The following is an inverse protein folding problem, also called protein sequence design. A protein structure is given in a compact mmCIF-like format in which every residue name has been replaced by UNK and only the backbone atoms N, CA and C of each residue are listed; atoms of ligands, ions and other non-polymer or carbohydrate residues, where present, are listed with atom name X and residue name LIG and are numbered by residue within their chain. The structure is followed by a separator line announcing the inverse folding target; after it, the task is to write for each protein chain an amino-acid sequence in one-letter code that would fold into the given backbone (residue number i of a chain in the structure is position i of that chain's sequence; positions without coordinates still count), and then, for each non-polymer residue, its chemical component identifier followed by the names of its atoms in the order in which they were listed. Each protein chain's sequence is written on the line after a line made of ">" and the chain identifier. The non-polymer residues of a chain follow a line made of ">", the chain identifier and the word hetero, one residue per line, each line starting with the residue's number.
data_IF_505396203597
#
_entry.id   IF_505396203597
#
_cell.length_a   1.000
_cell.length_b   1.000
_cell.length_c   1.000
_cell.angle_alpha   90.00
_cell.angle_beta   90.00
_cell.angle_gamma   90.00
#
_symmetry.space_group_name_H-M   'P 1'
#
loop_
_entity.id
_entity.type
_entity.pdbx_description
1 polymer ?
#
# COMPACT_ATOMS: atom_id res chain seq x y z
N UNK A 1 -8.59 20.34 5.95
CA UNK A 1 -8.68 21.85 6.06
C UNK A 1 -8.71 22.45 4.53
N UNK A 2 -10.10 23.31 4.57
CA UNK A 2 -10.36 23.71 3.74
C UNK A 2 -11.22 25.13 3.62
N UNK A 3 -10.88 26.13 2.81
CA UNK A 3 -11.76 27.12 2.79
C UNK A 3 -13.00 27.06 1.55
N UNK A 4 -14.15 27.71 1.88
CA UNK A 4 -15.09 28.07 0.79
C UNK A 4 -15.91 29.10 0.95
N UNK A 5 -16.14 30.03 0.48
CA UNK A 5 -16.90 30.96 -0.21
C UNK A 5 -18.23 30.59 -1.67
N UNK A 6 -19.39 30.89 -0.71
CA UNK A 6 -20.43 30.60 -1.63
C UNK A 6 -21.47 32.04 -1.93
N UNK A 7 -21.40 32.62 -2.85
CA UNK A 7 -21.51 33.58 -3.07
C UNK A 7 -22.36 33.54 -4.39
N UNK A 8 -23.65 35.07 -4.35
CA UNK A 8 -24.16 34.61 -5.83
C UNK A 8 -24.33 33.35 -6.73
N UNK A 9 -24.95 32.39 -6.14
CA UNK A 9 -25.01 30.85 -6.78
C UNK A 9 -23.59 30.52 -7.43
N UNK A 10 -22.66 30.98 -6.96
CA UNK A 10 -21.08 30.73 -7.05
C UNK A 10 -20.40 30.19 -5.93
N UNK A 11 -19.97 29.16 -6.21
CA UNK A 11 -18.96 28.29 -5.15
C UNK A 11 -17.46 28.65 -5.63
N UNK A 12 -16.41 28.54 -4.63
CA UNK A 12 -15.15 28.67 -4.85
C UNK A 12 -14.94 27.94 -3.39
N UNK A 13 -13.69 26.66 -3.42
CA UNK A 13 -13.20 25.91 -2.57
C UNK A 13 -11.88 26.12 -2.64
N UNK A 14 -10.81 26.43 -1.71
CA UNK A 14 -9.55 26.27 -1.42
C UNK A 14 -9.51 25.00 -1.43
N UNK A 15 -8.46 24.16 -1.43
CA UNK A 15 -7.99 22.81 -0.01
C UNK A 15 -7.24 22.19 -1.01
N UNK A 16 -6.14 21.37 -0.25
CA UNK A 16 -5.39 20.29 -0.56
C UNK A 16 -5.90 19.03 -1.57
N UNK A 17 -7.09 18.92 -1.65
CA UNK A 17 -7.57 18.01 -2.59
C UNK A 17 -6.57 17.29 -4.01
N UNK A 18 -6.20 16.06 -3.88
CA UNK A 18 -5.69 15.21 -4.93
C UNK A 18 -6.03 15.56 -6.38
N UNK A 19 -7.73 15.43 -5.83
CA UNK A 19 -8.70 15.30 -7.29
C UNK A 19 -9.85 16.51 -7.18
N UNK A 20 -9.04 17.50 -7.28
CA UNK A 20 -10.13 19.22 -7.65
C UNK A 20 -10.84 19.11 -8.77
N UNK A 21 -10.46 18.06 -9.71
CA UNK A 21 -11.51 18.01 -10.97
C UNK A 21 -12.66 17.35 -9.97
N UNK A 22 -12.39 16.25 -10.00
CA UNK A 22 -13.63 15.02 -8.77
C UNK A 22 -14.42 15.90 -7.96
N UNK A 23 -13.41 16.71 -7.14
CA UNK A 23 -14.33 17.50 -5.85
C UNK A 23 -15.11 18.59 -6.16
N UNK A 24 -14.53 19.11 -7.20
CA UNK A 24 -15.65 19.93 -8.14
C UNK A 24 -17.11 19.35 -8.41
N UNK A 25 -16.92 18.59 -8.96
CA UNK A 25 -18.14 17.48 -9.30
C UNK A 25 -18.67 17.71 -8.70
N UNK A 26 -18.43 16.46 -6.87
CA UNK A 26 -19.35 15.83 -6.23
C UNK A 26 -19.48 17.35 -5.34
N UNK A 27 -19.13 18.92 -4.96
CA UNK A 27 -19.82 19.89 -4.31
C UNK A 27 -20.86 20.53 -5.85
N UNK A 28 -20.37 20.29 -6.71
CA UNK A 28 -22.04 20.30 -7.84
C UNK A 28 -22.74 19.34 -7.24
N UNK A 29 -22.91 18.32 -7.37
CA UNK A 29 -23.98 17.36 -7.01
C UNK A 29 -24.68 17.90 -5.78
N UNK A 30 -23.44 18.10 -4.69
CA UNK A 30 -24.14 18.28 -3.38
C UNK A 30 -24.86 19.09 -3.17
N UNK A 31 -24.80 20.72 -4.24
CA UNK A 31 -26.00 21.71 -4.20
C UNK A 31 -26.78 21.56 -4.83
N UNK A 32 -26.76 20.79 -5.89
CA UNK A 32 -27.69 20.66 -6.70
C UNK A 32 -27.47 21.90 -8.28
N UNK A 33 -26.31 21.89 -8.29
CA UNK A 33 -25.85 23.24 -9.28
C UNK A 33 -25.02 22.60 -10.42
N UNK A 34 -24.66 23.84 -11.54
CA UNK A 34 -23.79 23.79 -12.29
C UNK A 34 -22.44 23.49 -12.06
N UNK A 35 -21.50 22.55 -13.07
CA UNK A 35 -20.47 22.36 -12.20
C UNK A 35 -19.30 23.43 -12.36
N UNK A 36 -20.09 24.10 -13.64
CA UNK A 36 -19.43 25.66 -13.97
C UNK A 36 -19.68 27.19 -12.57
N UNK A 37 -20.49 26.58 -12.09
CA UNK A 37 -20.68 27.38 -10.91
C UNK A 37 -19.88 27.25 -10.24
N UNK A 38 -18.84 25.66 -10.02
CA UNK A 38 -18.30 25.83 -8.98
C UNK A 38 -16.27 25.87 -9.04
N UNK A 39 -15.61 26.12 -8.67
CA UNK A 39 -14.30 26.60 -8.71
C UNK A 39 -13.75 25.71 -7.47
N UNK A 40 -12.47 25.06 -8.04
CA UNK A 40 -12.03 24.13 -6.98
C UNK A 40 -10.60 24.79 -7.17
N UNK A 41 -10.14 25.55 -5.94
CA UNK A 41 -8.47 25.80 -6.19
C UNK A 41 -7.68 24.88 -5.68
N UNK A 42 -6.73 24.43 -5.82
CA UNK A 42 -5.38 23.63 -5.26
C UNK A 42 -4.33 24.52 -4.32
N UNK A 43 -4.83 23.94 -3.11
CA UNK A 43 -3.50 24.94 -2.29
C UNK A 43 -2.54 23.40 -1.67
N UNK A 44 -1.23 23.79 -1.97
CA UNK A 44 -0.18 23.05 -0.97
C UNK A 44 -0.73 22.19 0.40
N UNK A 45 -0.29 21.50 0.57
CA UNK A 45 -0.70 20.47 1.98
C UNK A 45 0.21 19.37 2.23
N UNK A 46 0.24 18.85 3.82
CA UNK A 46 0.96 17.96 4.04
C UNK A 46 1.31 16.64 3.52
N UNK A 47 0.98 16.30 2.02
CA UNK A 47 0.58 15.31 1.85
C UNK A 47 -0.80 14.46 1.98
N UNK A 48 -1.15 12.87 1.35
CA UNK A 48 -2.03 12.97 2.05
C UNK A 48 -2.21 11.12 1.37
N UNK A 49 -1.30 10.54 0.14
CA UNK A 49 -0.85 9.39 0.10
C UNK A 49 -2.14 8.67 -0.31
N UNK A 50 -3.20 8.76 -0.83
CA UNK A 50 -4.39 8.74 -1.48
C UNK A 50 -5.64 9.45 -0.81
N UNK A 51 -6.95 9.42 -0.65
CA UNK A 51 -7.71 10.27 -0.43
C UNK A 51 -7.98 10.70 1.04
N UNK A 52 -7.79 11.49 1.86
CA UNK A 52 -8.01 11.73 2.82
C UNK A 52 -9.08 12.66 3.32
N UNK A 53 -9.24 13.51 4.63
CA UNK A 53 -10.49 14.37 4.92
C UNK A 53 -10.19 15.75 4.51
N UNK A 54 -9.68 15.82 3.19
CA UNK A 54 -9.45 16.93 2.78
C UNK A 54 -10.56 17.45 1.59
N UNK A 55 -11.06 16.34 1.04
CA UNK A 55 -12.77 16.50 0.48
C UNK A 55 -13.67 16.56 1.25
N UNK A 56 -13.97 15.66 2.23
CA UNK A 56 -14.94 16.14 3.42
C UNK A 56 -15.13 17.20 4.12
N UNK A 57 -13.52 17.68 4.33
CA UNK A 57 -13.68 19.12 5.62
C UNK A 57 -14.11 20.31 4.00
N UNK A 58 -13.59 20.16 2.65
CA UNK A 58 -14.15 20.90 1.80
C UNK A 58 -15.65 21.12 1.21
N UNK A 59 -16.18 19.90 1.92
CA UNK A 59 -17.61 19.55 1.77
C UNK A 59 -18.36 20.29 3.17
N UNK A 60 -17.81 20.37 4.29
CA UNK A 60 -18.39 20.64 5.41
C UNK A 60 -18.00 22.76 5.21
N UNK A 61 -16.63 22.90 4.61
CA UNK A 61 -16.48 24.25 4.57
C UNK A 61 -17.59 24.93 3.49
N UNK A 62 -18.05 24.16 2.12
CA UNK A 62 -18.93 24.58 1.51
C UNK A 62 -20.04 24.86 2.10
N UNK A 63 -21.21 23.79 2.67
CA UNK A 63 -21.77 23.97 3.43
C UNK A 63 -22.29 24.64 4.11
N UNK A 64 -21.24 24.93 5.27
CA UNK A 64 -21.42 26.10 6.28
C UNK A 64 -20.80 27.31 5.50
N UNK A 65 -20.33 27.79 4.55
CA UNK A 65 -20.17 28.92 3.89
C UNK A 65 -21.64 29.45 3.37
N UNK A 66 -22.28 28.55 2.58
CA UNK A 66 -23.51 28.87 2.38
C UNK A 66 -24.71 29.18 3.41
N UNK A 67 -24.49 28.36 4.82
CA UNK A 67 -25.31 28.55 5.81
C UNK A 67 -25.18 30.02 6.27
N UNK A 68 -23.82 30.58 6.24
CA UNK A 68 -23.61 31.71 7.08
C UNK A 68 -23.40 32.83 6.65
N UNK A 69 -23.40 32.78 4.80
CA UNK A 69 -23.70 33.81 4.03
C UNK A 69 -22.27 34.52 4.02
N UNK A 70 -20.92 34.02 4.18
CA UNK A 70 -19.74 34.44 4.52
C UNK A 70 -18.87 33.17 4.16
N UNK A 71 -17.39 33.27 3.64
CA UNK A 71 -16.22 32.29 4.15
C UNK A 71 -16.22 31.84 4.90
N UNK A 72 -15.98 30.20 5.22
CA UNK A 72 -15.63 30.12 6.58
C UNK A 72 -14.54 29.09 5.80
N UNK A 73 -13.31 28.57 7.09
CA UNK A 73 -12.53 27.62 6.96
C UNK A 73 -12.73 26.43 7.95
N UNK A 74 -12.90 25.43 7.73
CA UNK A 74 -13.25 24.13 8.58
C UNK A 74 -11.75 23.43 8.46
N UNK A 75 -11.21 23.39 9.23
CA UNK A 75 -10.08 22.32 9.88
C UNK A 75 -10.60 21.41 10.73
N UNK A 76 -10.59 20.01 10.10
CA UNK A 76 -10.86 18.87 11.06
C UNK A 76 -9.35 18.58 12.54
N UNK A 77 -10.51 17.98 13.59
CA UNK A 77 -9.05 17.97 14.45
C UNK A 77 -8.68 16.76 14.05
N UNK A 78 -7.27 16.05 14.53
CA UNK A 78 -6.66 14.93 14.48
C UNK A 78 -7.86 14.11 14.84
N UNK A 79 -8.39 13.90 15.73
CA UNK A 79 -9.42 12.83 16.30
C UNK A 79 -10.62 13.04 15.16
N UNK A 80 -10.91 14.13 14.14
CA UNK A 80 -12.18 13.93 13.40
C UNK A 80 -11.53 13.34 12.50
N UNK A 81 -10.38 13.95 11.63
CA UNK A 81 -9.38 13.22 10.63
C UNK A 81 -9.29 11.36 10.68
N UNK A 82 -8.84 11.04 11.95
CA UNK A 82 -8.74 9.72 11.78
C UNK A 82 -9.86 8.60 12.32
N UNK A 83 -11.28 9.85 12.92
CA UNK A 83 -12.18 9.03 13.14
C UNK A 83 -13.34 8.71 11.80
N UNK A 84 -12.78 9.90 11.10
CA UNK A 84 -14.13 10.22 9.81
C UNK A 84 -13.40 9.96 8.27
N UNK A 85 -12.43 10.05 8.23
CA UNK A 85 -11.20 10.07 7.11
C UNK A 85 -11.90 8.42 6.46
N UNK A 86 -11.76 8.60 5.25
CA UNK A 86 -11.92 7.18 4.30
C UNK A 86 -11.02 6.17 4.86
N UNK A 87 -11.21 4.85 5.42
CA UNK A 87 -9.96 3.86 5.09
C UNK A 87 -9.39 2.87 4.11
N UNK A 88 -8.19 2.81 3.96
CA UNK A 88 -7.91 1.34 3.04
C UNK A 88 -8.45 0.43 3.37
N UNK A 89 -9.00 -0.56 2.05
CA UNK A 89 -9.86 -1.50 1.92
C UNK A 89 -9.16 -2.74 2.74
N UNK A 90 -9.90 -3.55 3.89
CA UNK A 90 -9.37 -4.82 4.41
C UNK A 90 -9.46 -5.60 3.13
N UNK A 91 -8.47 -6.23 2.77
CA UNK A 91 -8.07 -7.26 2.20
C UNK A 91 -7.82 -8.30 2.40
N UNK A 92 -8.39 -9.81 2.01
CA UNK A 92 -8.18 -11.19 2.68
C UNK A 92 -7.73 -12.03 1.08
N UNK A 93 -6.82 -12.63 1.13
CA UNK A 93 -6.33 -13.17 -0.33
C UNK A 93 -6.45 -14.65 0.48
N UNK A 94 -6.78 -15.49 -0.32
CA UNK A 94 -6.34 -16.84 -0.45
C UNK A 94 -5.73 -17.67 -1.78
N UNK A 95 -4.61 -18.16 -1.25
CA UNK A 95 -3.92 -18.77 -1.58
C UNK A 95 -3.55 -20.03 -2.07
N UNK A 96 -3.36 -20.88 -3.02
CA UNK A 96 -3.19 -22.43 -3.18
C UNK A 96 -2.11 -22.34 -4.71
N UNK A 97 -1.38 -23.43 -4.76
CA UNK A 97 -0.06 -24.15 -5.70
C UNK A 97 -0.50 -25.51 -6.19
N UNK A 98 -0.21 -25.99 -6.83
CA UNK A 98 0.03 -27.76 -7.26
C UNK A 98 1.62 -27.42 -8.00
N UNK A 99 2.48 -27.96 -6.86
CA UNK A 99 3.96 -28.17 -7.45
C UNK A 99 4.01 -29.95 -7.94
N UNK A 100 5.20 -29.72 -9.02
CA UNK A 100 5.21 -30.75 -9.13
C UNK A 100 6.92 -31.55 -8.10
N UNK A 101 7.34 -32.93 -8.74
CA UNK A 101 8.34 -33.44 -7.85
C UNK A 101 9.69 -32.68 -8.30
N UNK A 102 9.79 -31.90 -9.12
CA UNK A 102 11.12 -30.95 -9.04
C UNK A 102 10.89 -29.90 -8.01
N UNK A 103 9.96 -29.51 -7.73
CA UNK A 103 9.71 -28.16 -6.98
C UNK A 103 9.08 -26.97 -7.93
N UNK A 104 8.67 -27.05 -9.24
CA UNK A 104 8.31 -26.45 -10.52
C UNK A 104 6.77 -25.92 -9.94
N UNK A 105 6.21 -25.02 -10.07
CA UNK A 105 4.76 -24.88 -10.04
C UNK A 105 3.82 -25.03 -10.86
N UNK A 106 2.93 -26.11 -11.46
CA UNK A 106 2.55 -26.21 -12.31
C UNK A 106 0.73 -25.59 -12.18
N UNK A 107 0.14 -24.97 -11.20
CA UNK A 107 -1.04 -24.60 -11.23
C UNK A 107 -1.18 -23.55 -10.14
N UNK A 108 -1.57 -22.20 -10.45
CA UNK A 108 -2.02 -21.20 -9.32
C UNK A 108 -2.76 -20.78 -9.37
N UNK A 109 -3.81 -20.92 -7.94
CA UNK A 109 -4.69 -20.12 -7.76
C UNK A 109 -5.26 -19.11 -6.61
N UNK A 110 -5.51 -17.87 -7.28
CA UNK A 110 -5.47 -16.98 -5.59
C UNK A 110 -7.68 -16.37 -6.12
N UNK A 111 -7.84 -15.96 -4.60
CA UNK A 111 -8.95 -15.74 -4.19
C UNK A 111 -9.01 -14.51 -3.60
N UNK A 112 -9.61 -13.49 -3.91
CA UNK A 112 -9.47 -11.76 -3.44
C UNK A 112 -10.76 -11.49 -2.57
N UNK A 113 -10.66 -11.41 -1.64
CA UNK A 113 -11.97 -10.61 -1.16
C UNK A 113 -11.74 -9.25 -0.55
N UNK A 114 -12.67 -8.84 -2.02
CA UNK A 114 -12.58 -7.37 -1.95
C UNK A 114 -13.24 -6.13 -2.02
N UNK A 115 -13.67 -4.92 -1.46
CA UNK A 115 -14.56 -4.65 -1.80
C UNK A 115 -15.34 -4.11 -3.34
N UNK A 116 -16.61 -4.31 -3.06
CA UNK A 116 -17.65 -3.73 -4.85
C UNK A 116 -16.80 -2.14 -5.46
N UNK A 117 -16.53 -2.19 -6.05
CA UNK A 117 -16.22 -0.95 -6.48
C UNK A 117 -17.22 -0.64 -8.03
N UNK A 118 -17.74 0.59 -8.04
CA UNK A 118 -18.72 1.04 -8.89
C UNK A 118 -17.82 1.85 -10.09
N UNK A 119 -18.36 1.91 -11.23
CA UNK A 119 -17.66 2.60 -12.57
C UNK A 119 -17.09 3.58 -12.46
N UNK A 120 -17.90 4.48 -11.05
CA UNK A 120 -17.02 5.98 -10.94
C UNK A 120 -16.44 5.88 -10.18
N UNK A 121 -15.20 6.86 -10.24
CA UNK A 121 -13.78 7.22 -8.80
C UNK A 121 -14.27 8.34 -7.72
N UNK A 122 -15.57 7.95 -7.10
CA UNK A 122 -16.00 8.33 -6.30
C UNK A 122 -15.82 8.04 -4.32
N UNK A 123 -15.62 8.46 -3.78
CA UNK A 123 -16.23 8.52 -2.08
C UNK A 123 -16.85 9.16 -1.50
N UNK A 124 -18.22 8.87 -1.24
CA UNK A 124 -19.18 9.64 -0.72
C UNK A 124 -18.76 10.58 0.15
N UNK A 125 -19.23 12.25 -0.29
CA UNK A 125 -18.74 12.79 0.95
C UNK A 125 -19.45 12.81 2.34
N UNK A 126 -18.91 13.22 3.61
CA UNK A 126 -19.71 13.14 4.92
C UNK A 126 -21.17 13.86 5.28
N UNK A 127 -20.63 14.86 4.48
CA UNK A 127 -21.24 16.18 5.03
C UNK A 127 -22.32 15.95 4.11
N UNK A 128 -22.61 15.47 3.16
CA UNK A 128 -23.67 15.24 1.83
C UNK A 128 -24.54 13.97 2.39
N UNK A 129 -23.97 12.92 3.14
CA UNK A 129 -24.80 12.03 3.77
C UNK A 129 -24.94 12.52 4.97
N UNK A 130 -24.88 12.93 5.65
CA UNK A 130 -25.45 13.45 6.88
C UNK A 130 -26.26 14.32 6.60
N UNK A 131 -26.18 15.35 6.11
CA UNK A 131 -26.93 16.58 6.00
C UNK A 131 -28.30 15.91 4.40
N UNK A 132 -28.01 14.79 4.20
CA UNK A 132 -29.17 14.00 2.74
C UNK A 132 -29.48 14.83 2.04
N UNK A 133 -27.90 15.51 1.78
CA UNK A 133 -28.09 16.21 0.31
C UNK A 133 -27.94 15.31 -1.01
N UNK A 134 -27.99 15.85 -2.17
CA UNK A 134 -27.67 15.02 -3.10
C UNK A 134 -26.60 14.71 -3.18
N UNK A 135 -26.21 13.37 -3.78
CA UNK A 135 -24.58 12.39 -3.47
C UNK A 135 -24.67 11.59 -4.37
N UNK A 136 -23.41 11.44 -5.02
CA UNK A 136 -22.88 10.41 -5.54
C UNK A 136 -22.85 9.01 -4.46
N UNK A 137 -23.48 7.78 -4.16
CA UNK A 137 -23.38 6.65 -3.84
C UNK A 137 -22.47 5.39 -4.18
N UNK A 138 -21.57 6.10 -5.59
CA UNK A 138 -20.44 5.23 -5.70
C UNK A 138 -19.05 5.38 -4.87
N UNK A 139 -18.59 4.17 -4.63
CA UNK A 139 -17.68 3.66 -3.80
C UNK A 139 -16.29 2.87 -5.23
N UNK A 140 -15.60 3.52 -4.76
CA UNK A 140 -14.36 3.46 -5.36
C UNK A 140 -12.83 3.15 -4.44
N UNK A 141 -12.43 2.32 -3.91
CA UNK A 141 -11.40 1.58 -3.02
C UNK A 141 -10.15 2.31 -4.07
N UNK A 142 -10.21 2.47 -5.25
CA UNK A 142 -9.07 2.89 -6.08
C UNK A 142 -9.08 1.01 -7.23
N UNK A 143 -8.87 0.87 -8.12
CA UNK A 143 -8.61 -0.07 -9.38
C UNK A 143 -7.86 -1.87 -8.20
N UNK A 144 -8.20 -1.88 -6.99
CA UNK A 144 -7.52 -3.11 -6.42
C UNK A 144 -7.81 -4.21 -7.00
N UNK A 145 -8.83 -4.70 -7.99
CA UNK A 145 -8.56 -5.65 -8.75
C UNK A 145 -7.48 -5.47 -9.73
N UNK A 146 -7.22 -4.61 -10.31
CA UNK A 146 -6.48 -4.81 -11.64
C UNK A 146 -4.87 -5.02 -11.00
N UNK A 147 -4.70 -5.21 -9.67
CA UNK A 147 -3.07 -5.86 -9.01
C UNK A 147 -3.36 -7.21 -8.28
N UNK A 148 -4.54 -8.01 -8.54
CA UNK A 148 -4.08 -9.40 -8.32
C UNK A 148 -3.78 -10.69 -8.85
N UNK A 149 -3.53 -9.91 -10.62
CA UNK A 149 -2.63 -10.82 -11.45
C UNK A 149 -0.93 -10.85 -10.95
N UNK A 150 -0.41 -11.58 -10.97
CA UNK A 150 1.40 -12.26 -10.64
C UNK A 150 1.35 -12.17 -11.58
N UNK A 151 2.99 -11.80 -11.80
CA UNK A 151 4.76 -11.01 -12.72
C UNK A 151 5.15 -12.89 -13.22
N UNK A 152 4.61 -13.75 -12.58
CA UNK A 152 5.26 -15.14 -12.64
C UNK A 152 4.53 -16.08 -13.64
N UNK A 153 5.13 -16.77 -14.61
CA UNK A 153 4.53 -17.59 -16.18
C UNK A 153 4.05 -18.66 -15.32
N UNK A 154 2.95 -19.39 -14.62
CA UNK A 154 2.78 -20.40 -14.55
C UNK A 154 1.91 -21.55 -16.23
N UNK A 155 1.60 -22.61 -16.07
CA UNK A 155 0.85 -23.42 -16.80
C UNK A 155 -0.15 -23.14 -16.63
N UNK A 156 -0.98 -23.17 -15.56
CA UNK A 156 -2.36 -22.67 -14.85
C UNK A 156 -2.49 -21.83 -14.08
N UNK A 157 -3.45 -20.79 -14.52
CA UNK A 157 -3.40 -20.03 -13.69
C UNK A 157 -5.01 -19.48 -13.40
N UNK A 158 -5.36 -19.20 -12.04
CA UNK A 158 -6.60 -18.91 -12.20
C UNK A 158 -6.78 -17.46 -10.98
N UNK A 159 -7.62 -16.68 -11.37
CA UNK A 159 -7.60 -15.68 -10.17
C UNK A 159 -9.16 -15.27 -10.21
N UNK A 160 -9.86 -15.13 -8.82
CA UNK A 160 -11.02 -14.82 -8.72
C UNK A 160 -11.29 -14.03 -7.45
N UNK A 161 -11.99 -12.80 -8.22
CA UNK A 161 -12.53 -11.32 -7.30
C UNK A 161 -13.35 -11.09 -6.39
N UNK A 162 -13.29 -11.82 -5.69
CA UNK A 162 -14.75 -12.02 -4.86
C UNK A 162 -15.22 -10.43 -4.33
N UNK A 163 -16.28 -9.80 -4.63
CA UNK A 163 -16.85 -8.49 -4.29
C UNK A 163 -17.66 -8.10 -2.97
N UNK A 164 -17.02 -8.22 -2.11
CA UNK A 164 -18.03 -7.70 -0.93
C UNK A 164 -18.68 -6.35 -1.14
N UNK A 165 -19.84 -6.63 -0.85
CA UNK A 165 -21.21 -5.95 -1.11
C UNK A 165 -21.23 -4.56 0.16
N UNK A 166 -20.46 -4.67 1.40
CA UNK A 166 -20.00 -4.06 2.16
C UNK A 166 -18.85 -3.69 2.87
N UNK A 167 -18.33 -2.49 3.43
CA UNK A 167 -17.07 -2.31 4.27
C UNK A 167 -17.67 -1.94 6.14
N UNK A 168 -16.86 -2.38 6.99
CA UNK A 168 -17.63 -1.62 8.26
C UNK A 168 -16.84 -0.39 8.24
N UNK A 169 -15.57 0.08 6.74
CA UNK A 169 -15.57 1.85 7.07
C UNK A 169 -16.31 2.03 5.36
N UNK A 170 -15.61 3.03 4.87
CA UNK A 170 -15.90 3.79 4.11
C UNK A 170 -14.60 3.52 3.54
N UNK A 171 -14.36 3.02 2.50
CA UNK A 171 -13.49 2.30 1.70
C UNK A 171 -12.99 3.65 0.26
N UNK A 172 -11.47 3.59 0.55
CA UNK A 172 -10.84 4.40 -0.25
C UNK A 172 -9.14 3.99 -1.15
N UNK A 173 -8.63 4.63 -2.20
CA UNK A 173 -7.21 4.18 -2.46
C UNK A 173 -6.57 5.02 -1.31
N UNK A 174 -5.73 3.77 -0.53
CA UNK A 174 -4.50 4.37 0.10
C UNK A 174 -3.15 4.13 -0.70
N UNK A 175 -2.06 4.84 -0.73
CA UNK A 175 -1.23 4.42 -1.92
C UNK A 175 -0.64 2.94 -2.17
N UNK A 176 -0.43 2.39 -3.18
CA UNK A 176 -0.69 1.43 -3.76
C UNK A 176 -1.59 0.96 -3.78
N UNK A 177 -2.97 1.28 -4.10
CA UNK A 177 -4.41 0.44 -3.91
C UNK A 177 -4.33 -0.51 -4.55
N UNK A 178 -4.32 -1.53 -3.20
CA UNK A 178 -4.54 -2.96 -3.89
C UNK A 178 -3.11 -3.90 -3.73
N UNK A 179 -2.39 -3.00 -4.76
CA UNK A 179 -0.92 -3.55 -4.99
C UNK A 179 -0.08 -3.73 -4.40
N UNK A 180 -0.29 -3.10 -2.91
CA UNK A 180 0.42 -3.62 -1.39
C UNK A 180 -0.01 -5.08 -1.05
N UNK A 181 -1.25 -5.00 -0.65
CA UNK A 181 -1.76 -6.00 -0.25
C UNK A 181 -1.95 -7.65 -1.39
N UNK A 182 -2.17 -6.92 -2.70
CA UNK A 182 -1.81 -8.44 -3.24
C UNK A 182 -0.44 -8.99 -3.65
N UNK A 183 0.73 -7.98 -3.60
CA UNK A 183 1.90 -8.08 -3.36
C UNK A 183 2.43 -8.89 -2.17
N UNK A 184 2.58 -8.24 -1.51
CA UNK A 184 2.15 -8.68 0.15
C UNK A 184 1.89 -10.35 0.29
N UNK A 185 0.67 -10.83 -0.41
CA UNK A 185 0.37 -12.05 -0.49
C UNK A 185 0.95 -12.84 -1.70
N UNK A 186 1.01 -12.24 -2.99
CA UNK A 186 1.66 -13.03 -3.81
C UNK A 186 3.23 -13.40 -3.68
N UNK A 187 3.95 -12.66 -2.88
CA UNK A 187 5.19 -12.55 -2.45
C UNK A 187 5.90 -13.68 -1.37
N UNK A 188 5.04 -13.37 -0.36
CA UNK A 188 4.90 -14.09 0.38
C UNK A 188 4.72 -15.52 0.09
N UNK A 189 3.55 -16.08 -0.24
CA UNK A 189 3.92 -17.32 -0.67
C UNK A 189 4.36 -17.41 -1.62
N UNK A 190 5.01 -17.25 -3.06
CA UNK A 190 6.05 -17.19 -3.57
C UNK A 190 7.51 -17.83 -2.93
N UNK A 191 8.35 -17.07 -2.09
CA UNK A 191 8.84 -17.35 -0.74
C UNK A 191 8.42 -18.73 0.03
N UNK A 192 7.22 -19.08 0.34
CA UNK A 192 6.68 -20.39 0.58
C UNK A 192 7.19 -21.66 -0.25
N UNK A 193 6.46 -21.06 -1.48
CA UNK A 193 6.98 -22.38 -2.56
C UNK A 193 8.02 -22.35 -2.70
N UNK A 194 9.24 -21.66 -2.83
CA UNK A 194 10.61 -21.67 -2.85
C UNK A 194 11.21 -22.42 -1.47
N UNK A 195 11.21 -22.28 -0.51
CA UNK A 195 11.19 -22.87 0.49
C UNK A 195 10.93 -24.45 0.33
N UNK A 196 9.81 -24.75 0.53
CA UNK A 196 8.99 -26.14 0.20
C UNK A 196 10.19 -27.05 -1.03
N UNK A 197 10.48 -26.28 -2.02
CA UNK A 197 11.18 -26.79 -2.99
C UNK A 197 12.54 -26.72 -2.25
N UNK A 198 12.71 -26.39 -1.42
CA UNK A 198 14.68 -26.16 -0.76
C UNK A 198 15.27 -25.36 -2.08
N UNK A 199 14.57 -24.07 -2.70
CA UNK A 199 15.57 -23.65 -3.17
C UNK A 199 15.75 -21.94 -3.13
N UNK A 200 16.75 -21.28 -3.71
CA UNK A 200 16.68 -20.15 -3.08
C UNK A 200 15.63 -18.99 -3.62
N UNK A 201 15.58 -18.05 -2.77
CA UNK A 201 13.92 -17.74 -3.04
C UNK A 201 14.67 -16.31 -4.13
N UNK A 202 15.38 -15.96 -5.14
CA UNK A 202 16.04 -15.42 -5.69
C UNK A 202 15.62 -15.96 -7.11
N UNK A 203 16.53 -17.26 -7.37
CA UNK A 203 16.67 -18.35 -8.45
C UNK A 203 15.32 -18.55 -8.72
N UNK A 204 14.37 -18.94 -7.73
CA UNK A 204 13.00 -19.48 -7.80
C UNK A 204 12.12 -18.27 -8.69
N UNK A 205 12.45 -17.29 -8.34
CA UNK A 205 11.95 -15.71 -8.92
C UNK A 205 11.96 -16.20 -10.35
N UNK A 206 13.56 -15.82 -10.91
CA UNK A 206 14.26 -15.68 -12.08
C UNK A 206 13.87 -17.27 -12.94
N UNK A 207 13.95 -18.04 -12.61
CA UNK A 207 13.47 -19.84 -12.58
C UNK A 207 11.61 -19.13 -13.19
N UNK A 208 10.47 -18.49 -12.99
CA UNK A 208 9.30 -18.56 -13.45
C UNK A 208 8.76 -16.88 -13.50
N UNK A 209 10.06 -15.90 -13.98
CA UNK A 209 9.84 -15.18 -14.55
C UNK A 209 9.29 -15.51 -16.20
N UNK A 210 8.81 -14.93 -17.05
CA UNK A 210 8.71 -14.56 -18.55
C UNK A 210 10.83 -14.66 -18.92
N UNK A 211 11.04 -15.35 -19.32
CA UNK A 211 11.95 -15.06 -20.19
C UNK A 211 12.35 -14.10 -20.99
N UNK A 212 11.45 -13.71 -21.78
CA UNK A 212 11.23 -12.61 -22.63
C UNK A 212 11.38 -10.99 -21.54
N UNK A 213 10.57 -11.17 -20.37
CA UNK A 213 10.82 -9.90 -19.29
C UNK A 213 11.91 -9.42 -19.01
N UNK A 214 13.39 -8.80 -19.79
CA UNK A 214 14.19 -8.57 -19.67
C UNK A 214 14.54 -7.61 -18.17
N UNK A 215 13.17 -6.31 -18.02
CA UNK A 215 13.44 -5.75 -17.43
C UNK A 215 13.50 -6.58 -15.57
N UNK A 216 12.54 -7.21 -15.76
CA UNK A 216 12.10 -7.95 -14.36
C UNK A 216 13.00 -8.83 -13.76
N UNK A 217 13.46 -9.60 -14.96
CA UNK A 217 14.64 -10.38 -14.72
C UNK A 217 15.74 -9.77 -14.63
N UNK A 218 16.49 -8.08 -14.53
CA UNK A 218 17.61 -7.24 -14.62
C UNK A 218 17.15 -6.65 -13.32
N UNK A 219 16.07 -6.61 -12.70
CA UNK A 219 15.90 -5.43 -11.62
C UNK A 219 16.06 -6.33 -10.14
N UNK A 220 15.18 -7.65 -10.34
CA UNK A 220 15.67 -8.61 -9.46
C UNK A 220 17.43 -9.31 -9.28
N UNK A 221 18.11 -9.53 -10.27
CA UNK A 221 19.38 -9.76 -10.58
C UNK A 221 20.23 -8.41 -9.48
N UNK A 222 20.17 -7.00 -9.83
CA UNK A 222 20.50 -5.74 -9.30
C UNK A 222 20.19 -5.49 -8.07
N UNK A 223 18.82 -6.13 -7.85
CA UNK A 223 18.38 -6.31 -6.07
C UNK A 223 19.25 -6.77 -5.53
N UNK A 224 19.65 -8.30 -6.36
CA UNK A 224 20.57 -9.32 -5.53
C UNK A 224 21.59 -8.82 -5.18
N UNK A 225 22.32 -8.74 -6.45
CA UNK A 225 24.00 -7.96 -6.15
C UNK A 225 23.88 -6.68 -5.45
N UNK A 226 22.46 -5.81 -5.48
CA UNK A 226 23.12 -4.70 -4.67
C UNK A 226 23.12 -4.98 -2.51
N UNK A 227 22.47 -5.86 -3.11
CA UNK A 227 22.25 -6.14 -1.41
C UNK A 227 23.33 -7.88 -1.23
N UNK A 228 24.83 -7.99 -2.12
CA UNK A 228 25.67 -8.94 -1.65
C UNK A 228 24.52 -10.17 -1.03
N UNK A 229 23.64 -10.59 -1.94
CA UNK A 229 22.63 -11.50 -1.66
C UNK A 229 23.38 -12.87 -1.48
N UNK A 230 22.82 -13.40 -0.39
CA UNK A 230 23.44 -15.09 0.14
C UNK A 230 22.52 -15.98 -0.15
N UNK A 231 22.91 -16.41 -1.01
CA UNK A 231 21.93 -17.34 -2.64
C UNK A 231 22.31 -18.50 -1.27
N UNK A 232 21.02 -19.31 -1.02
CA UNK A 232 20.59 -19.89 -0.65
C UNK A 232 18.91 -20.28 -0.45
N UNK A 233 18.24 -21.47 -0.04
CA UNK A 233 17.41 -21.86 0.75
C UNK A 233 17.09 -21.28 1.86
N UNK A 234 15.85 -20.45 2.38
CA UNK A 234 15.50 -19.75 3.69
C UNK A 234 14.71 -21.00 4.08
N UNK A 235 14.72 -21.34 5.78
CA UNK A 235 15.07 -20.60 6.22
C UNK A 235 16.51 -20.53 6.64
N UNK A 236 17.57 -19.40 7.35
CA UNK A 236 18.60 -20.00 7.58
C UNK A 236 18.79 -20.76 8.84
N UNK A 237 19.32 -21.67 8.66
CA UNK A 237 20.05 -22.92 9.56
C UNK A 237 20.80 -22.20 10.32
N UNK A 238 21.20 -22.81 11.88
CA UNK A 238 22.06 -21.92 12.60
C UNK A 238 22.26 -20.56 13.22
N UNK A 239 20.78 -19.80 13.45
CA UNK A 239 20.34 -18.67 14.00
C UNK A 239 20.62 -18.93 15.71
N UNK A 240 21.69 -19.10 16.51
CA UNK A 240 21.82 -18.73 17.86
C UNK A 240 21.71 -17.55 18.61
N UNK A 241 21.31 -17.06 19.83
CA UNK A 241 21.10 -16.17 20.66
C UNK A 241 19.64 -15.32 20.58
N UNK A 242 19.52 -14.39 21.20
CA UNK A 242 18.24 -13.59 21.34
C UNK A 242 18.02 -12.91 20.02
N UNK A 243 19.09 -12.47 19.52
CA UNK A 243 18.89 -11.65 18.72
C UNK A 243 19.31 -12.68 17.04
N UNK A 244 18.06 -13.16 16.39
CA UNK A 244 17.71 -13.53 14.92
C UNK A 244 18.33 -12.60 13.82
N UNK A 245 18.74 -12.80 12.94
CA UNK A 245 19.06 -11.71 11.74
C UNK A 245 18.83 -12.43 10.27
N UNK A 246 17.87 -12.08 9.57
CA UNK A 246 17.44 -12.70 8.43
C UNK A 246 17.45 -11.33 7.27
N UNK A 247 17.09 -11.92 5.88
CA UNK A 247 16.85 -11.10 4.53
C UNK A 247 15.62 -12.17 3.51
N UNK A 248 15.45 -10.99 3.40
CA UNK A 248 13.81 -11.70 2.19
C UNK A 248 14.18 -10.41 1.60
N UNK A 249 13.66 -11.04 -0.07
CA UNK A 249 13.31 -10.54 -1.07
C UNK A 249 12.06 -10.71 -1.51
N UNK A 250 11.38 -9.60 -2.53
CA UNK A 250 10.20 -9.87 -3.25
C UNK A 250 10.58 -8.54 -4.29
N UNK A 251 9.68 -9.09 -5.12
CA UNK A 251 9.39 -8.39 -6.73
C UNK A 251 7.79 -7.87 -7.22
N UNK A 252 7.96 -6.22 -7.51
CA UNK A 252 6.33 -6.20 -8.26
C UNK A 252 7.00 -5.67 -9.70
N UNK A 253 5.96 -6.06 -10.80
CA UNK A 253 5.68 -5.66 -11.65
C UNK A 253 4.82 -4.26 -11.72
N UNK A 254 4.49 -3.34 -11.24
CA UNK A 254 3.70 -2.88 -11.08
C UNK A 254 2.50 -2.65 -12.38
N UNK A 255 1.09 -2.48 -12.55
CA UNK A 255 0.13 -2.47 -13.71
C UNK A 255 0.81 -3.69 -14.67
N UNK A 256 1.42 -4.96 -14.41
CA UNK A 256 2.35 -5.80 -15.05
C UNK A 256 2.75 -5.55 -16.67
N UNK A 257 3.22 -4.11 -16.43
CA UNK A 257 3.52 -3.09 -17.78
C UNK A 257 4.71 -2.13 -17.24
N UNK A 258 4.20 -1.51 -16.63
CA UNK A 258 4.96 0.17 -16.18
C UNK A 258 5.98 0.13 -15.55
N UNK A 259 6.02 0.14 -14.44
CA UNK A 259 7.49 0.00 -13.21
C UNK A 259 7.71 -1.22 -12.77
N UNK A 260 9.07 -1.50 -12.35
CA UNK A 260 9.63 -2.79 -11.91
C UNK A 260 10.15 -2.60 -10.71
N UNK A 261 10.03 -3.39 -9.76
CA UNK A 261 10.66 -2.85 -8.19
C UNK A 261 10.74 -4.21 -7.33
N UNK A 262 12.42 -4.83 -7.16
CA UNK A 262 12.71 -5.34 -6.44
C UNK A 262 13.24 -4.74 -5.02
N UNK A 263 12.94 -5.51 -3.90
CA UNK A 263 13.03 -4.67 -2.74
C UNK A 263 13.86 -5.88 -1.78
N UNK A 264 15.06 -6.08 -1.05
CA UNK A 264 15.27 -6.75 0.13
C UNK A 264 15.47 -6.01 1.25
N UNK A 265 15.01 -6.90 2.20
CA UNK A 265 14.76 -6.28 3.32
C UNK A 265 15.83 -7.14 4.24
N UNK A 266 16.76 -6.27 5.37
CA UNK A 266 17.17 -7.15 6.36
C UNK A 266 16.77 -6.65 7.49
N UNK A 267 16.65 -7.59 8.50
CA UNK A 267 16.03 -8.01 10.15
C UNK A 267 16.47 -8.23 10.85
N UNK A 268 16.39 -7.39 12.01
CA UNK A 268 17.09 -8.31 13.47
C UNK A 268 15.51 -8.29 14.25
N UNK A 269 15.18 -9.68 14.67
CA UNK A 269 14.23 -10.31 15.75
C UNK A 269 14.63 -10.55 16.35
N UNK A 270 14.10 -9.72 18.05
CA UNK A 270 13.95 -10.33 19.19
C UNK A 270 13.50 -11.31 19.94
N UNK A 271 13.73 -12.57 19.94
CA UNK A 271 12.86 -13.61 20.08
C UNK A 271 12.61 -13.99 21.25
N UNK A 272 12.73 -13.30 22.28
CA UNK A 272 12.22 -13.22 23.66
C UNK A 272 11.05 -12.33 23.70
N UNK A 273 11.03 -10.92 22.44
CA UNK A 273 9.80 -10.06 22.76
C UNK A 273 9.10 -9.97 21.70
N UNK A 274 9.30 -10.47 20.20
CA UNK A 274 9.27 -10.47 19.23
C UNK A 274 9.29 -8.97 18.54
N UNK A 275 9.52 -8.28 18.74
CA UNK A 275 10.59 -7.03 18.54
C UNK A 275 11.02 -7.38 16.86
N UNK A 276 10.48 -6.75 15.90
CA UNK A 276 11.36 -6.35 14.33
C UNK A 276 12.06 -5.27 14.79
N UNK A 277 12.91 -5.03 14.32
CA UNK A 277 13.80 -3.75 13.18
C UNK A 277 14.15 -4.39 11.88
N UNK A 278 13.71 -3.60 11.06
CA UNK A 278 14.52 -3.43 9.72
C UNK A 278 15.28 -2.80 10.07
N UNK A 279 16.76 -3.51 9.73
CA UNK A 279 18.05 -2.49 9.49
C UNK A 279 18.60 -1.96 8.87
N UNK A 280 18.36 -2.71 6.95
CA UNK A 280 18.36 -2.40 5.98
C UNK A 280 17.55 -2.46 4.64
N UNK A 281 17.19 -1.70 3.58
CA UNK A 281 16.23 -2.29 3.15
C UNK A 281 17.05 -1.51 1.32
N UNK A 282 17.29 -2.54 0.54
CA UNK A 282 18.32 -2.07 -0.67
C UNK A 282 16.82 -2.39 -1.71
N UNK A 283 16.86 -1.32 -2.89
CA UNK A 283 15.77 -1.33 -3.34
C UNK A 283 16.57 -1.15 -4.79
N UNK A 284 16.51 -2.17 -6.30
CA UNK A 284 16.54 -1.71 -7.70
C UNK A 284 14.96 -1.15 -8.24
N UNK A 285 15.33 -0.19 -8.99
CA UNK A 285 13.35 0.43 -9.17
C UNK A 285 13.81 0.95 -10.65
N UNK A 286 13.09 0.36 -11.35
CA UNK A 286 12.92 0.37 -12.80
C UNK A 286 11.50 1.51 -13.13
N UNK A 287 11.89 2.52 -13.88
CA UNK A 287 10.36 3.30 -14.20
C UNK A 287 10.63 3.79 -15.51
N UNK A 288 11.27 3.19 -16.43
CA UNK A 288 11.88 3.78 -17.54
C UNK A 288 12.57 4.78 -17.66
N UNK A 289 12.64 6.25 -18.28
CA UNK A 289 13.29 7.22 -18.06
C UNK A 289 13.03 8.01 -16.46
N UNK A 290 14.34 8.08 -16.25
CA UNK A 290 14.17 9.06 -15.24
C UNK A 290 14.38 10.52 -15.29
N UNK A 291 13.25 11.39 -14.68
CA UNK A 291 12.84 12.48 -14.92
C UNK A 291 14.02 13.55 -14.02
N UNK A 292 13.68 13.20 -12.48
CA UNK A 292 14.04 14.28 -11.70
C UNK A 292 14.91 12.63 -10.31
N UNK A 293 16.59 12.14 -11.18
CA UNK A 293 17.02 11.05 -9.84
C UNK A 293 16.59 11.46 -8.22
N UNK A 294 16.56 12.80 -7.57
CA UNK A 294 16.94 13.15 -7.01
C UNK A 294 15.73 13.00 -6.25
N UNK A 295 14.15 13.56 -6.66
CA UNK A 295 13.10 13.19 -6.26
C UNK A 295 12.15 12.01 -6.70
N UNK A 296 12.80 10.63 -7.23
CA UNK A 296 13.05 9.31 -7.23
C UNK A 296 13.18 9.05 -6.15
N UNK A 297 14.63 9.48 -5.84
CA UNK A 297 15.02 9.04 -4.10
C UNK A 297 14.31 9.43 -3.13
N UNK A 298 13.81 11.13 -2.81
CA UNK A 298 12.69 11.15 -1.92
C UNK A 298 11.33 10.30 -1.89
N UNK A 299 11.40 10.25 -2.66
CA UNK A 299 9.51 9.15 -3.28
C UNK A 299 9.97 7.91 -2.73
N UNK A 300 11.46 7.25 -2.78
CA UNK A 300 11.38 5.56 -2.34
C UNK A 300 11.20 5.80 -0.86
N UNK A 301 12.20 6.87 -0.07
CA UNK A 301 12.87 7.03 0.96
C UNK A 301 11.34 6.67 1.65
N UNK A 302 10.30 7.90 0.99
CA UNK A 302 8.99 8.15 1.53
C UNK A 302 8.17 6.65 1.81
N UNK A 303 8.34 6.10 0.62
CA UNK A 303 7.49 5.00 0.46
C UNK A 303 7.91 3.70 1.33
N UNK A 304 9.60 3.61 1.50
CA UNK A 304 9.68 2.50 2.01
C UNK A 304 9.68 2.50 3.62
N UNK A 305 9.51 4.10 4.18
CA UNK A 305 9.51 4.57 5.30
C UNK A 305 8.06 4.36 6.09
N UNK A 306 7.31 4.91 5.48
CA UNK A 306 5.67 4.50 5.47
C UNK A 306 5.42 3.33 5.61
N UNK A 307 5.83 2.56 4.71
CA UNK A 307 5.22 1.37 4.29
C UNK A 307 6.31 0.26 5.49
N UNK A 308 6.92 0.56 6.32
CA UNK A 308 7.52 0.00 6.90
C UNK A 308 6.91 0.42 8.70
N UNK A 309 6.56 1.52 8.68
CA UNK A 309 6.11 2.19 9.87
C UNK A 309 4.21 0.66 9.40
N UNK A 310 3.37 1.33 8.67
CA UNK A 310 2.64 0.45 8.17
C UNK A 310 2.43 -0.92 8.65
N UNK A 311 3.55 -1.76 8.13
CA UNK A 311 3.87 -3.04 8.36
C UNK A 311 4.13 -3.84 9.59
N UNK A 312 4.63 -2.45 10.26
CA UNK A 312 5.35 -3.25 11.54
C UNK A 312 4.40 -2.40 13.54
N UNK A 313 3.56 -1.40 12.81
CA UNK A 313 3.32 -0.87 14.09
C UNK A 313 1.58 -0.32 13.68
N UNK A 314 1.40 0.44 12.52
CA UNK A 314 0.54 1.08 12.62
C UNK A 314 -0.97 0.26 12.44
N UNK A 315 -2.28 0.43 13.17
CA UNK A 315 -3.00 -0.01 13.34
C UNK A 315 -4.12 0.56 13.43
N UNK A 316 -5.38 0.39 12.73
CA UNK A 316 -6.66 1.30 12.58
C UNK A 316 -7.43 0.04 13.79
N UNK A 317 -7.58 1.19 15.05
CA UNK A 317 -8.55 0.60 16.20
C UNK A 317 -10.23 0.85 16.06
N UNK A 318 -10.80 -0.16 16.51
CA UNK A 318 -12.09 0.08 16.45
C UNK A 318 -13.43 -0.99 17.54
N UNK A 319 -14.55 -0.40 17.51
CA UNK A 319 -15.29 -1.03 18.57
C UNK A 319 -17.01 -1.25 17.27
N UNK A 320 -17.61 -1.92 18.01
CA UNK A 320 -18.98 -1.45 17.17
C UNK A 320 -19.66 -0.18 16.63
N UNK A 321 -19.06 0.96 17.35
CA UNK A 321 -19.39 1.94 17.50
C UNK A 321 -18.29 3.14 16.30
N UNK A 322 -17.21 2.97 16.53
CA UNK A 322 -16.63 3.80 15.82
C UNK A 322 -15.36 3.45 16.13
N UNK A 323 -14.51 4.01 14.67
CA UNK A 323 -12.73 4.21 15.21
C UNK A 323 -11.74 4.53 16.54
N UNK A 324 -11.26 4.13 17.34
CA UNK A 324 -10.89 4.20 18.59
C UNK A 324 -9.49 4.54 18.55
N UNK A 325 -8.78 4.51 17.56
CA UNK A 325 -7.87 5.07 17.41
C UNK A 325 -7.48 6.69 16.97
N UNK A 326 -7.54 7.37 17.30
CA UNK A 326 -8.08 9.13 16.87
C UNK A 326 -6.68 10.11 17.45
N UNK A 327 -5.61 9.42 17.70
CA UNK A 327 -4.71 10.60 17.97
C UNK A 327 -3.23 9.53 17.51
N UNK A 328 -2.32 10.36 17.92
CA UNK A 328 -0.53 9.58 17.43
C UNK A 328 -0.32 8.57 18.25
N UNK A 329 -0.92 9.05 19.41
CA UNK A 329 -0.47 7.76 20.65
C UNK A 329 -1.14 6.52 20.51
N UNK A 330 -2.73 6.68 20.18
CA UNK A 330 -3.35 5.61 20.12
C UNK A 330 -3.00 4.84 18.54
N UNK A 331 -2.51 5.81 17.55
CA UNK A 331 -1.94 5.14 16.29
C UNK A 331 -0.55 5.68 16.24
N UNK A 332 0.52 4.71 16.59
CA UNK A 332 1.94 5.38 16.41
C UNK A 332 1.99 5.09 15.44
N UNK A 333 3.20 5.93 14.81
CA UNK A 333 4.16 5.94 13.65
C UNK A 333 5.46 5.32 13.68
N UNK A 334 6.65 5.07 12.87
CA UNK A 334 7.45 4.64 13.02
C UNK A 334 8.49 6.23 13.49
N UNK A 335 9.22 6.00 13.84
CA UNK A 335 10.37 7.12 14.64
C UNK A 335 11.49 7.21 14.26
N UNK A 336 12.49 8.08 14.04
CA UNK A 336 13.79 8.43 13.57
C UNK A 336 14.75 7.70 13.79
N UNK A 337 14.69 6.50 15.23
CA UNK A 337 15.79 5.98 15.43
C UNK A 337 15.44 4.67 14.68
N UNK A 338 14.20 4.19 14.21
CA UNK A 338 14.20 3.08 13.30
C UNK A 338 13.66 3.37 12.35
N UNK A 339 14.23 4.18 11.68
CA UNK A 339 14.32 4.57 10.51
C UNK A 339 15.67 3.66 9.58
N UNK A 340 15.65 2.62 8.89
CA UNK A 340 16.39 1.81 7.98
C UNK A 340 17.72 2.38 7.57
N UNK A 341 18.86 1.74 7.15
CA UNK A 341 19.57 2.56 6.21
C UNK A 341 18.58 2.08 4.60
N UNK A 342 18.57 2.94 3.45
CA UNK A 342 17.63 2.91 2.55
C UNK A 342 19.16 2.93 1.39
N UNK A 343 19.30 2.00 0.81
CA UNK A 343 20.12 1.73 -0.43
C UNK A 343 19.39 1.64 -2.20
N UNK A 344 19.96 2.40 -2.89
CA UNK A 344 19.23 2.44 -3.98
C UNK A 344 20.05 1.97 -4.86
N UNK A 345 19.58 1.21 -6.23
CA UNK A 345 19.98 1.36 -7.47
C UNK A 345 18.75 1.65 -8.90
N UNK A 346 19.04 3.13 -8.88
CA UNK A 346 18.01 3.27 -9.61
C UNK A 346 18.57 3.10 -11.71
N UNK A 347 17.64 2.59 -11.85
CA UNK A 347 17.81 1.71 -13.10
C UNK A 347 17.01 3.03 -14.63
N UNK A 348 18.07 3.66 -14.66
CA UNK A 348 17.48 4.95 -15.73
C UNK A 348 17.47 4.40 -17.28
N UNK A 349 16.47 4.59 -18.03
CA UNK A 349 16.13 3.78 -19.67
C UNK A 349 15.93 5.88 -20.05
N UNK A 350 17.03 6.28 -20.35
CA UNK A 350 16.76 7.32 -21.02
C UNK A 350 16.23 7.38 -22.69
N UNK A 351 15.71 6.93 -23.01
CA UNK A 351 14.74 6.71 -24.54
C UNK A 351 13.44 5.86 -23.96
N UNK A 352 12.91 5.62 -22.99
CA UNK A 352 11.93 4.79 -22.51
C UNK A 352 10.95 5.69 -21.87
N UNK A 353 9.51 5.60 -22.63
CA UNK A 353 7.88 5.83 -21.81
C UNK A 353 8.66 6.25 -20.09
N UNK A 354 8.34 7.36 -19.40
CA UNK A 354 8.42 7.90 -18.06
C UNK A 354 7.12 7.17 -17.91
N UNK A 355 7.52 6.37 -16.47
CA UNK A 355 6.47 5.76 -15.86
C UNK A 355 6.45 5.99 -14.23
N UNK A 356 5.71 5.71 -13.64
CA UNK A 356 4.85 5.96 -12.38
C UNK A 356 6.49 5.96 -11.25
N UNK A 357 7.02 6.40 -10.66
CA UNK A 357 8.00 6.27 -8.77
C UNK A 357 6.81 6.66 -7.88
N UNK A 358 5.38 6.67 -7.72
CA UNK A 358 4.91 7.53 -6.80
C UNK A 358 4.54 6.08 -5.60
N UNK A 359 4.62 4.79 -6.08
CA UNK A 359 3.68 3.73 -5.43
C UNK A 359 4.80 2.46 -5.32
N UNK A 360 5.06 2.10 -6.25
CA UNK A 360 5.67 0.49 -6.14
C UNK A 360 6.56 0.20 -5.11
N UNK A 361 7.63 1.02 -5.07
CA UNK A 361 8.23 0.32 -3.59
C UNK A 361 7.47 -0.11 -2.43
N UNK A 362 6.51 0.84 -2.06
CA UNK A 362 5.10 0.17 -1.05
C UNK A 362 5.17 -0.82 -1.18
N UNK A 363 4.87 -1.46 -2.44
CA UNK A 363 4.28 -2.83 -2.76
C UNK A 363 5.22 -3.63 -2.16
N UNK A 364 6.60 -3.36 -2.30
CA UNK A 364 7.51 -4.96 -1.73
C UNK A 364 7.85 -4.70 -0.48
N UNK A 365 7.74 -3.93 0.06
CA UNK A 365 8.02 -3.52 1.49
C UNK A 365 7.52 -5.18 2.23
N UNK A 366 6.45 -4.91 2.47
CA UNK A 366 5.57 -5.90 3.26
C UNK A 366 6.28 -7.24 3.55
N UNK A 367 6.35 -8.19 1.91
CA UNK A 367 6.66 -9.36 1.96
C UNK A 367 8.04 -9.07 1.94
N UNK A 368 9.08 -8.33 1.72
CA UNK A 368 9.96 -8.26 1.92
C UNK A 368 10.68 -8.43 3.73
N UNK A 369 10.07 -7.99 3.64
CA UNK A 369 10.13 -8.35 5.33
C UNK A 369 9.43 -9.26 6.51
N UNK A 370 8.58 -9.41 5.83
CA UNK A 370 7.91 -10.85 5.99
C UNK A 370 8.59 -12.33 5.99
N UNK A 371 9.17 -12.36 4.59
CA UNK A 371 10.38 -13.25 3.97
C UNK A 371 11.31 -13.12 4.57
N UNK A 372 12.03 -11.89 5.06
CA UNK A 372 13.13 -11.57 6.28
C UNK A 372 13.10 -12.21 7.47
N UNK A 373 11.54 -12.53 8.31
CA UNK A 373 11.31 -12.73 9.55
C UNK A 373 11.50 -14.59 9.29
N UNK A 374 10.72 -14.41 8.45
CA UNK A 374 11.00 -16.52 7.85
C UNK A 374 12.66 -16.70 8.07
N UNK A 375 13.38 -16.07 7.08
CA UNK A 375 14.57 -16.20 6.74
C UNK A 375 15.47 -16.07 8.26
N UNK A 376 14.89 -15.18 9.43
CA UNK A 376 15.70 -15.12 10.75
C UNK A 376 15.41 -16.43 11.61
N UNK A 377 13.83 -16.61 11.84
CA UNK A 377 13.37 -17.17 12.80
C UNK A 377 12.51 -18.46 12.65
N UNK A 378 12.34 -18.38 11.44
CA UNK A 378 11.15 -20.16 10.45
C UNK A 378 9.95 -19.42 10.76
N UNK A 379 9.43 -18.55 10.91
CA UNK A 379 8.09 -18.44 11.43
C UNK A 379 7.43 -17.38 10.45
N UNK A 380 6.36 -17.83 9.59
CA UNK A 380 5.38 -17.01 8.63
C UNK A 380 4.34 -15.86 9.40
N UNK A 381 4.75 -14.86 9.01
CA UNK A 381 3.93 -13.70 9.55
C UNK A 381 3.16 -13.33 8.32
N UNK A 382 1.49 -13.90 7.76
CA UNK A 382 0.62 -13.76 7.14
C UNK A 382 -0.71 -12.03 7.02
N UNK A 383 -0.52 -12.04 9.01
CA UNK A 383 -1.04 -11.06 8.85
C UNK A 383 -0.40 -9.50 9.33
N UNK A 384 -0.90 -8.72 8.61
CA UNK A 384 -0.15 -7.40 8.99
C UNK A 384 -1.38 -6.19 10.16
N UNK A 385 -0.69 -5.70 10.94
CA UNK A 385 0.84 -5.25 11.50
C UNK A 385 1.57 -6.37 12.18
N UNK A 386 2.82 -6.28 11.75
CA UNK A 386 3.90 -7.31 12.78
C UNK A 386 3.54 -7.04 13.96
N UNK A 387 2.99 -6.60 15.16
CA UNK A 387 3.02 -6.09 16.20
C UNK A 387 4.02 -7.49 16.79
N UNK A 388 4.52 -7.00 18.65
CA UNK A 388 5.25 -8.05 19.50
C UNK A 388 4.24 -9.27 19.60
N UNK A 389 3.22 -8.68 19.87
CA UNK A 389 2.53 -10.13 20.46
C UNK A 389 2.04 -10.88 18.94
N UNK A 390 1.27 -10.45 17.76
CA UNK A 390 0.91 -11.03 17.17
C UNK A 390 2.72 -12.07 16.32
N UNK A 391 3.64 -11.53 16.68
CA UNK A 391 4.54 -12.56 16.31
C UNK A 391 4.80 -13.29 17.24
N UNK A 392 5.00 -12.98 18.62
CA UNK A 392 4.74 -14.23 19.31
C UNK A 392 4.30 -14.99 19.58
N UNK A 393 2.92 -14.86 19.13
CA UNK A 393 1.73 -15.65 19.03
C UNK A 393 2.09 -16.38 17.74
N UNK A 394 2.67 -16.21 17.03
CA UNK A 394 3.41 -16.81 16.21
C UNK A 394 4.73 -17.91 16.31
N UNK A 395 5.42 -17.66 16.74
CA UNK A 395 6.68 -17.96 17.84
C UNK A 395 5.99 -19.04 18.36
N UNK A 396 5.38 -19.30 19.05
CA UNK A 396 4.62 -20.11 20.08
C UNK A 396 3.87 -21.22 18.99
N UNK A 397 3.67 -20.95 18.13
CA UNK A 397 2.44 -21.92 16.69
C UNK A 397 1.06 -21.55 17.09
N UNK A 398 0.77 -20.51 18.33
CA UNK A 398 -0.52 -20.06 18.12
C UNK A 398 -0.95 -19.39 17.47
N UNK A 399 -0.67 -18.67 15.57
CA UNK A 399 -1.24 -18.08 14.78
C UNK A 399 -1.40 -18.61 13.19
#
# INVERSE_FOLDING_TARGET
>A
CAVAQFKDGQLTSWSASQATHDLRKQLATMFGINADSVRCIYIEGSGCYGRNGHEDAAADAALLAKAAGRPVRVQWSRADEHGWDPKGPPTLVDLRAAVDGAGGVTAWESEFYIPQQTAAFFVPLVAATLAEMPADDHIAPGNIFQNSAIPYKFATVKTVCRRLASTPFRPSWIRTPGRMQNTYANECFVDELAAAANADPVEFRLKHLDPNDKRGIEVLNRAAALAKWDKRASPSRNQRGEVARGRGIAYCKYELSRTYIAGVAEVEVKRSTGDIRVTKFYIAHDCGQIINPDGLKNQLDGNVIQTISRTLIEELKYDRSAVTSLDWASYPILRFPQIPELVYDLIDRPNERPWGAGEPAAAVVPSAISNAVFDAIGVRLRSVPYTPDKVMAAIKGAA
#
